data_IF_383864054584
#
_entry.id   IF_383864054584
#
_cell.length_a   1.000
_cell.length_b   1.000
_cell.length_c   1.000
_cell.angle_alpha   90.00
_cell.angle_beta   90.00
_cell.angle_gamma   90.00
#
_symmetry.space_group_name_H-M   'P 1'
#
loop_
_entity.id
_entity.type
_entity.pdbx_description
1 polymer ?
#
# COMPACT_ATOMS: atom_id res chain seq x y z
N UNK A 1 -4.32 -20.10 1.00
CA UNK A 1 -5.25 -18.84 1.64
C UNK A 1 -4.28 -17.85 1.58
N UNK A 2 -4.72 -16.70 1.33
CA UNK A 2 -3.31 -15.27 1.83
C UNK A 2 -3.31 -15.10 3.00
N UNK A 3 -2.41 -14.30 3.68
CA UNK A 3 -1.98 -14.71 5.07
C UNK A 3 -1.77 -13.23 5.34
N UNK A 4 -1.10 -12.49 4.37
CA UNK A 4 -0.68 -11.00 5.04
C UNK A 4 -0.43 -10.35 3.56
N UNK A 5 0.08 -9.07 3.92
CA UNK A 5 0.30 -8.39 2.50
C UNK A 5 1.82 -8.16 2.38
N UNK A 6 2.34 -9.34 1.36
CA UNK A 6 3.68 -9.35 0.70
C UNK A 6 4.31 -7.55 0.49
N UNK A 7 3.93 -7.75 -0.23
CA UNK A 7 4.51 -6.00 -1.28
C UNK A 7 3.41 -5.50 -1.49
N UNK A 8 3.20 -3.76 -1.71
CA UNK A 8 2.74 -3.13 -2.68
C UNK A 8 3.42 -2.51 -3.89
N UNK A 9 3.03 -3.10 -4.68
CA UNK A 9 4.07 -2.52 -6.17
C UNK A 9 2.97 -0.98 -6.57
N UNK A 10 3.97 -0.40 -6.58
CA UNK A 10 4.00 1.01 -7.47
C UNK A 10 4.53 1.14 -9.01
N UNK A 11 3.63 1.50 -10.02
CA UNK A 11 4.19 2.15 -11.13
C UNK A 11 4.58 3.02 -11.05
N UNK A 12 6.02 3.47 -11.82
CA UNK A 12 6.44 4.93 -12.60
C UNK A 12 6.92 4.92 -13.75
N UNK A 13 6.58 5.91 -13.88
CA UNK A 13 7.34 6.76 -15.09
C UNK A 13 8.77 6.53 -15.60
N UNK A 14 9.40 6.63 -14.00
CA UNK A 14 10.76 7.51 -14.03
C UNK A 14 11.30 6.99 -12.87
N UNK A 15 11.78 6.06 -12.90
CA UNK A 15 11.95 5.25 -11.40
C UNK A 15 13.52 5.51 -10.63
N UNK A 16 14.62 6.52 -11.36
CA UNK A 16 15.02 7.10 -10.43
C UNK A 16 14.73 8.47 -9.97
N UNK A 17 13.84 8.81 -10.72
CA UNK A 17 12.80 10.60 -9.85
C UNK A 17 12.07 9.95 -8.81
N UNK A 18 11.32 8.84 -9.03
CA UNK A 18 10.78 8.00 -7.63
C UNK A 18 11.40 7.77 -6.59
N UNK A 19 12.51 6.81 -6.90
CA UNK A 19 13.76 6.39 -6.09
C UNK A 19 14.10 7.63 -5.01
N UNK A 20 14.18 8.84 -5.54
CA UNK A 20 15.05 10.25 -5.04
C UNK A 20 13.86 10.67 -4.16
N UNK A 21 12.41 10.75 -4.39
CA UNK A 21 11.34 11.18 -3.64
C UNK A 21 11.64 10.30 -2.70
N UNK A 22 10.84 8.81 -3.14
CA UNK A 22 10.77 7.81 -1.63
C UNK A 22 12.06 8.03 -0.70
N UNK A 23 13.24 7.94 -1.23
CA UNK A 23 14.59 7.86 -0.40
C UNK A 23 13.90 9.26 0.40
N UNK A 24 13.69 10.73 0.49
CA UNK A 24 13.66 11.59 0.77
C UNK A 24 12.16 11.05 1.89
N UNK A 25 11.02 10.68 1.58
CA UNK A 25 9.96 10.08 2.87
C UNK A 25 10.32 9.34 3.56
N UNK A 26 11.06 8.49 3.60
CA UNK A 26 11.30 7.16 4.36
C UNK A 26 13.10 7.63 5.18
N UNK A 27 13.72 8.56 4.72
CA UNK A 27 15.32 8.77 4.87
C UNK A 27 15.69 7.65 5.02
N UNK A 28 16.05 6.64 4.07
CA UNK A 28 16.45 5.23 3.65
C UNK A 28 16.84 5.49 2.13
N UNK A 29 18.43 4.73 1.77
CA UNK A 29 17.91 4.23 0.39
C UNK A 29 17.19 2.92 -0.15
N UNK A 30 16.96 2.88 -0.96
CA UNK A 30 16.26 1.40 -1.38
C UNK A 30 17.32 0.79 -1.36
N UNK A 31 16.82 -0.90 -1.63
CA UNK A 31 17.54 -1.69 -2.33
C UNK A 31 17.24 -1.83 -3.79
N UNK A 32 17.82 -2.01 -4.56
CA UNK A 32 17.83 -2.24 -6.25
C UNK A 32 18.49 -3.57 -6.58
N UNK A 33 17.63 -4.39 -6.90
CA UNK A 33 18.51 -5.70 -6.85
C UNK A 33 19.39 -5.15 -8.58
N UNK A 34 20.41 -5.92 -8.87
CA UNK A 34 21.02 -5.91 -10.13
C UNK A 34 19.79 -6.16 -11.27
N UNK A 35 20.44 -5.34 -12.65
CA UNK A 35 19.09 -5.57 -13.67
C UNK A 35 19.61 -6.61 -14.70
N UNK A 36 20.65 -7.21 -13.96
CA UNK A 36 20.75 -8.55 -14.99
C UNK A 36 20.09 -9.87 -14.67
N UNK A 37 19.12 -9.63 -13.92
CA UNK A 37 18.72 -10.49 -13.35
C UNK A 37 16.99 -10.79 -12.57
N UNK A 38 16.60 -9.52 -12.91
CA UNK A 38 15.01 -8.48 -12.83
C UNK A 38 14.70 -7.34 -13.74
N UNK A 39 13.81 -7.02 -13.72
CA UNK A 39 13.18 -5.50 -14.21
C UNK A 39 13.80 -4.49 -13.38
N UNK A 40 13.91 -3.43 -13.85
CA UNK A 40 14.31 -2.29 -12.54
C UNK A 40 13.58 -2.09 -11.62
N UNK A 41 13.81 -2.18 -10.63
CA UNK A 41 12.78 -1.74 -9.09
C UNK A 41 13.73 -1.28 -8.34
N UNK A 42 13.02 -0.76 -6.72
CA UNK A 42 13.45 -0.28 -5.81
C UNK A 42 12.42 -0.54 -4.86
N UNK A 43 13.30 -1.55 -3.43
CA UNK A 43 12.32 -1.74 -2.37
C UNK A 43 12.94 -1.05 -1.03
N UNK A 44 11.76 -0.59 -0.38
CA UNK A 44 12.07 -0.54 0.83
C UNK A 44 10.78 -1.09 1.98
N UNK A 45 11.94 -1.79 2.85
CA UNK A 45 11.00 -2.90 4.19
C UNK A 45 10.54 -1.81 4.98
N UNK A 46 8.78 -2.24 5.23
CA UNK A 46 8.22 -1.70 6.05
C UNK A 46 8.16 -2.45 7.52
N UNK A 47 7.66 -2.61 8.39
CA UNK A 47 7.33 -3.35 9.51
C UNK A 47 6.21 -4.58 9.01
N UNK A 48 5.85 -4.58 8.36
CA UNK A 48 4.47 -5.13 7.96
C UNK A 48 4.87 -5.94 6.42
N UNK A 49 5.00 -4.88 5.63
CA UNK A 49 5.31 -4.88 4.30
C UNK A 49 6.47 -4.28 3.77
N UNK A 50 6.87 -4.91 2.41
CA UNK A 50 7.45 -3.95 1.43
C UNK A 50 6.58 -3.04 0.82
N UNK A 51 7.32 -2.04 0.15
CA UNK A 51 6.72 -1.14 -0.90
C UNK A 51 7.93 -1.30 -1.90
N UNK A 52 7.40 -1.79 -3.22
CA UNK A 52 8.48 -2.11 -4.63
C UNK A 52 7.90 -0.74 -5.77
N UNK A 53 8.87 -0.19 -5.70
CA UNK A 53 9.11 1.12 -6.76
C UNK A 53 8.99 -0.16 -8.43
N UNK A 54 8.24 -0.13 -9.21
CA UNK A 54 8.68 -0.57 -11.06
C UNK A 54 8.60 0.22 -11.91
N UNK A 55 9.71 0.48 -12.87
CA UNK A 55 8.84 1.14 -13.84
C UNK A 55 8.18 0.71 -15.33
N UNK A 56 7.36 1.12 -14.91
CA UNK A 56 6.37 1.33 -16.64
C UNK A 56 5.88 2.19 -17.47
N UNK A 57 5.80 1.98 -18.75
CA UNK A 57 5.30 3.07 -19.63
C UNK A 57 3.98 3.34 -18.69
N UNK A 58 3.89 5.04 -18.57
CA UNK A 58 2.62 5.15 -17.62
C UNK A 58 2.80 6.38 -17.43
N UNK A 59 1.04 7.61 -17.90
CA UNK A 59 1.03 8.94 -17.94
C UNK A 59 1.31 9.60 -15.97
N UNK A 60 1.16 8.41 -15.63
CA UNK A 60 1.77 8.91 -13.84
C UNK A 60 1.39 7.77 -13.19
N UNK A 61 2.16 7.92 -12.02
CA UNK A 61 2.67 6.91 -11.30
C UNK A 61 0.81 6.20 -10.47
N UNK A 62 0.82 4.88 -9.98
CA UNK A 62 0.11 4.26 -9.19
C UNK A 62 0.67 3.36 -8.34
N UNK A 63 -0.73 3.01 -7.67
CA UNK A 63 -0.47 1.59 -7.19
C UNK A 63 -1.05 0.50 -7.76
N UNK A 64 -0.23 -0.47 -8.71
CA UNK A 64 -0.05 -0.93 -9.81
C UNK A 64 -1.00 -2.52 -9.19
N UNK A 65 -0.49 -3.17 -8.15
CA UNK A 65 -0.72 -4.09 -7.74
C UNK A 65 -0.81 -4.74 -6.35
N UNK A 66 -1.13 -5.96 -5.72
CA UNK A 66 -0.91 -6.34 -4.50
C UNK A 66 0.10 -7.57 -4.90
N UNK A 67 0.65 -8.21 -3.43
CA UNK A 67 0.95 -9.57 -3.39
C UNK A 67 1.01 -9.73 -1.91
N UNK A 68 0.01 -10.50 -2.05
CA UNK A 68 -0.19 -11.66 -0.49
C UNK A 68 0.74 -12.87 -0.76
N UNK A 69 1.31 -12.93 0.80
CA UNK A 69 2.04 -14.35 0.86
C UNK A 69 0.71 -15.34 1.07
N UNK A 70 1.15 -17.06 1.21
CA UNK A 70 0.69 -18.00 1.53
C UNK A 70 1.10 -19.13 1.29
N UNK A 71 0.87 -19.62 2.58
CA UNK A 71 1.79 -21.17 2.94
C UNK A 71 1.64 -21.95 1.79
N UNK A 72 0.53 -22.10 1.26
CA UNK A 72 0.69 -22.97 -0.07
C UNK A 72 0.64 -22.44 -1.67
N UNK A 73 1.36 -21.26 -1.35
CA UNK A 73 1.38 -20.65 -2.51
C UNK A 73 3.09 -21.33 -3.58
N UNK A 74 2.59 -21.48 -4.23
CA UNK A 74 4.22 -21.99 -5.34
C UNK A 74 5.42 -20.89 -5.44
N UNK A 75 6.56 -21.59 -5.39
CA UNK A 75 7.52 -20.77 -5.63
C UNK A 75 7.62 -19.53 -6.34
N UNK A 76 7.32 -18.50 -6.41
CA UNK A 76 8.16 -17.28 -7.05
C UNK A 76 6.12 -16.81 -6.72
N UNK A 77 5.78 -15.97 -7.76
CA UNK A 77 4.41 -15.17 -8.29
C UNK A 77 3.40 -15.70 -8.92
N UNK A 78 2.02 -15.56 -8.46
CA UNK A 78 1.10 -16.34 -9.05
C UNK A 78 0.12 -15.13 -9.56
N UNK A 79 -0.11 -14.66 -10.65
CA UNK A 79 -1.56 -13.97 -10.66
C UNK A 79 -2.99 -14.47 -10.45
N UNK A 80 -3.49 -13.96 -9.89
CA UNK A 80 -5.22 -14.12 -8.89
C UNK A 80 -6.01 -13.59 -10.27
N UNK A 81 -6.84 -14.23 -11.54
CA UNK A 81 -7.54 -13.96 -12.01
C UNK A 81 -8.86 -13.28 -11.26
N UNK A 82 -9.02 -11.81 -11.48
CA UNK A 82 -10.57 -11.48 -11.30
C UNK A 82 -11.23 -10.51 -11.90
N UNK A 83 -12.56 -10.79 -11.42
CA UNK A 83 -13.56 -9.81 -12.31
C UNK A 83 -13.28 -8.41 -12.21
N UNK A 84 -12.53 -7.69 -11.33
CA UNK A 84 -12.33 -6.49 -10.68
C UNK A 84 -11.27 -6.07 -11.88
N UNK A 85 -10.17 -6.93 -12.50
CA UNK A 85 -9.22 -6.18 -13.34
C UNK A 85 -8.13 -5.58 -12.63
N UNK A 86 -8.28 -5.89 -11.37
CA UNK A 86 -6.62 -5.43 -10.39
C UNK A 86 -5.52 -6.21 -10.31
N UNK A 87 -4.06 -5.78 -10.34
CA UNK A 87 -3.64 -7.04 -10.39
C UNK A 87 -3.04 -7.43 -8.63
N UNK A 88 -3.68 -9.10 -8.40
CA UNK A 88 -3.34 -9.24 -7.57
C UNK A 88 -2.81 -10.64 -7.55
N UNK A 89 -1.38 -10.66 -7.18
CA UNK A 89 -0.53 -11.61 -6.89
C UNK A 89 -0.37 -12.74 -5.70
N UNK A 90 -0.32 -13.54 -5.32
CA UNK A 90 0.21 -14.56 -4.10
C UNK A 90 1.55 -15.12 -4.72
N UNK A 91 2.50 -15.10 -3.16
CA UNK A 91 3.62 -15.94 -3.01
C UNK A 91 3.88 -16.66 -1.99
N UNK A 92 5.00 -17.10 -1.91
CA UNK A 92 5.44 -18.33 -0.67
C UNK A 92 5.39 -17.28 0.54
N UNK A 93 6.28 -15.83 -0.40
CA UNK A 93 6.85 -15.01 0.65
C UNK A 93 8.52 -14.87 1.38
N UNK A 94 9.39 -15.93 0.29
CA UNK A 94 10.26 -16.56 0.46
C UNK A 94 11.34 -15.21 -0.01
N UNK A 95 11.20 -14.43 -1.20
CA UNK A 95 11.99 -13.40 -1.63
C UNK A 95 12.14 -12.24 -0.59
N UNK A 96 10.67 -11.85 -0.05
CA UNK A 96 10.48 -10.77 1.15
C UNK A 96 11.56 -10.83 2.56
N UNK A 97 11.42 -12.28 2.41
CA UNK A 97 11.98 -12.86 3.69
C UNK A 97 13.53 -12.79 3.90
N UNK A 98 14.37 -13.38 2.32
CA UNK A 98 15.74 -13.03 1.86
C UNK A 98 16.26 -11.61 2.24
N UNK A 99 15.11 -11.03 1.23
CA UNK A 99 15.23 -9.44 1.09
C UNK A 99 15.43 -8.74 2.31
N UNK A 100 15.00 -8.72 3.67
CA UNK A 100 14.98 -8.30 4.70
C UNK A 100 15.75 -8.75 5.92
N UNK A 101 16.56 -10.27 5.93
CA UNK A 101 17.46 -10.60 5.69
C UNK A 101 19.05 -9.81 5.80
N UNK A 102 19.45 -9.95 3.59
CA UNK A 102 20.41 -9.18 3.64
C UNK A 102 20.47 -7.95 3.41
N UNK A 103 19.37 -7.08 3.84
CA UNK A 103 18.94 -5.43 3.43
C UNK A 103 18.35 -4.73 4.43
N UNK A 104 19.17 -5.29 5.10
CA UNK A 104 19.02 -4.13 6.76
C UNK A 104 18.64 -2.83 6.49
N UNK A 105 19.92 -2.06 5.71
CA UNK A 105 19.74 -0.58 5.28
C UNK A 105 18.21 -0.22 4.76
N UNK A 106 17.67 -0.86 4.19
CA UNK A 106 16.56 -0.51 3.06
C UNK A 106 15.36 -1.03 4.42
N UNK A 107 15.32 -0.99 5.36
CA UNK A 107 14.50 -1.43 6.42
C UNK A 107 13.72 0.32 7.20
N UNK A 108 12.90 0.19 6.93
CA UNK A 108 12.21 1.32 7.63
C UNK A 108 11.22 0.30 8.96
N UNK A 109 11.49 0.32 9.60
CA UNK A 109 10.85 -0.64 10.76
C UNK A 109 9.87 0.25 11.94
N UNK A 110 10.16 1.92 12.08
CA UNK A 110 9.44 2.87 12.51
C UNK A 110 7.83 3.03 11.62
N UNK A 111 7.71 2.34 10.62
CA UNK A 111 6.53 3.01 9.75
C UNK A 111 5.90 1.25 9.72
N UNK A 112 4.94 1.73 9.35
CA UNK A 112 4.48 0.50 8.43
C UNK A 112 2.61 0.61 8.19
N UNK A 113 2.68 -0.01 6.96
CA UNK A 113 1.03 0.21 6.11
C UNK A 113 -0.21 0.12 6.94
N UNK A 114 -0.99 1.00 7.29
CA UNK A 114 -2.19 0.81 8.33
C UNK A 114 -2.80 0.46 6.83
N UNK A 115 -3.65 0.74 5.74
CA UNK A 115 -4.56 0.49 5.08
C UNK A 115 -3.87 0.98 3.59
N UNK A 116 -4.31 0.53 2.29
CA UNK A 116 -4.58 0.56 0.90
C UNK A 116 -5.71 0.57 0.85
N UNK A 117 -6.42 1.64 -0.12
CA UNK A 117 -7.38 2.18 -0.87
C UNK A 117 -7.61 1.04 -2.08
N UNK A 118 -8.89 0.46 -2.12
CA UNK A 118 -9.37 0.29 -3.82
C UNK A 118 -10.57 0.81 -3.91
N UNK A 119 -10.62 1.53 -4.72
CA UNK A 119 -12.08 1.93 -5.38
C UNK A 119 -12.66 0.98 -6.29
N UNK A 120 -14.31 0.87 -6.02
CA UNK A 120 -14.73 -0.06 -6.90
C UNK A 120 -16.40 0.34 -7.10
N UNK A 121 -16.65 -0.11 -8.23
CA UNK A 121 -18.34 0.06 -8.39
C UNK A 121 -18.88 -1.52 -8.10
N UNK A 122 -17.95 -2.53 -7.63
CA UNK A 122 -18.58 -3.78 -7.43
C UNK A 122 -17.89 -4.06 -5.93
N UNK A 123 -18.45 -3.94 -4.95
CA UNK A 123 -18.23 -4.37 -3.73
C UNK A 123 -18.38 -5.76 -3.41
N UNK A 124 -19.19 -6.27 -4.50
CA UNK A 124 -19.64 -8.00 -4.47
C UNK A 124 -18.43 -8.67 -4.42
N UNK A 125 -18.27 -8.16 -5.54
CA UNK A 125 -16.64 -9.32 -5.98
C UNK A 125 -15.47 -8.92 -5.52
N UNK A 126 -15.53 -7.72 -4.61
CA UNK A 126 -14.37 -7.69 -3.90
C UNK A 126 -14.77 -8.46 -2.72
N UNK A 127 -15.79 -8.62 -1.84
CA UNK A 127 -16.20 -10.19 -1.10
C UNK A 127 -16.15 -11.06 -1.59
N UNK A 128 -16.42 -11.88 -2.82
CA UNK A 128 -15.82 -13.23 -3.30
C UNK A 128 -14.45 -12.97 -3.74
N UNK A 129 -13.48 -12.35 -3.75
CA UNK A 129 -12.14 -12.35 -4.55
C UNK A 129 -11.44 -12.64 -3.30
N UNK A 130 -11.87 -11.41 -2.37
CA UNK A 130 -10.81 -11.57 -1.19
C UNK A 130 -11.38 -12.16 0.12
N UNK A 131 -12.54 -12.04 0.41
CA UNK A 131 -13.01 -12.80 1.43
C UNK A 131 -13.41 -14.31 0.70
N UNK A 132 -14.36 -15.07 -0.28
CA UNK A 132 -14.45 -16.11 -0.22
C UNK A 132 -13.35 -17.14 -1.14
N UNK A 133 -12.80 -16.32 -2.28
CA UNK A 133 -11.88 -17.04 -3.12
C UNK A 133 -10.46 -17.24 -2.29
N UNK A 134 -9.60 -15.68 -1.60
CA UNK A 134 -8.32 -15.75 -0.78
C UNK A 134 -8.46 -16.00 1.12
N UNK A 135 -9.04 -15.83 1.14
CA UNK A 135 -9.77 -16.25 2.75
C UNK A 135 -9.44 -14.84 3.49
N UNK A 136 -9.38 -14.02 2.87
CA UNK A 136 -9.05 -13.33 3.91
C UNK A 136 -10.08 -12.66 4.68
N UNK A 137 -9.93 -11.75 6.10
CA UNK A 137 -11.31 -11.80 7.07
C UNK A 137 -11.56 -10.33 6.77
N UNK A 138 -13.11 -10.46 6.44
CA UNK A 138 -14.03 -9.14 6.59
C UNK A 138 -14.17 -8.99 8.25
N UNK A 139 -13.44 -7.50 8.43
CA UNK A 139 -13.42 -6.81 9.88
C UNK A 139 -14.75 -6.34 9.88
N UNK A 140 -15.00 -5.35 8.96
CA UNK A 140 -15.92 -4.40 8.99
C UNK A 140 -16.62 -4.17 7.30
N UNK A 141 -18.31 -4.35 7.71
CA UNK A 141 -19.11 -4.03 6.25
C UNK A 141 -19.93 -3.07 6.64
N UNK A 142 -19.83 -1.64 5.71
CA UNK A 142 -20.87 -0.44 6.56
C UNK A 142 -20.87 0.46 5.38
N UNK A 143 -22.25 0.58 5.28
CA UNK A 143 -22.63 1.78 4.33
C UNK A 143 -22.44 2.84 5.05
N UNK A 144 -21.77 3.87 4.19
CA UNK A 144 -21.80 5.20 4.80
C UNK A 144 -22.08 6.28 3.51
N UNK A 145 -23.13 6.93 3.59
CA UNK A 145 -23.89 7.24 2.83
C UNK A 145 -22.93 9.15 2.49
N UNK A 146 -22.54 9.47 3.69
CA UNK A 146 -21.63 10.96 3.07
C UNK A 146 -20.21 10.48 3.20
N UNK A 147 -19.75 9.10 2.84
CA UNK A 147 -18.67 9.03 2.39
C UNK A 147 -18.42 8.13 0.74
N UNK A 148 -20.26 8.40 0.41
CA UNK A 148 -20.22 7.85 -0.74
C UNK A 148 -20.36 6.77 -1.20
N UNK A 149 -20.86 5.85 -0.29
CA UNK A 149 -21.58 4.33 -0.59
C UNK A 149 -20.76 3.28 0.45
N UNK A 150 -20.83 2.04 0.33
CA UNK A 150 -20.72 1.05 1.12
C UNK A 150 -18.86 0.56 0.86
N UNK A 151 -18.54 0.40 2.58
CA UNK A 151 -17.51 0.33 2.48
C UNK A 151 -16.99 -1.28 2.99
N UNK A 152 -15.91 -1.61 2.64
CA UNK A 152 -15.29 -3.33 3.17
C UNK A 152 -14.02 -3.00 3.74
N UNK A 153 -13.43 -3.67 5.12
CA UNK A 153 -12.70 -3.63 5.03
C UNK A 153 -12.08 -4.93 5.84
N UNK A 154 -11.02 -5.52 5.28
CA UNK A 154 -10.23 -6.44 5.04
C UNK A 154 -9.08 -6.80 5.72
N UNK A 155 -9.04 -7.85 6.04
CA UNK A 155 -7.46 -7.40 7.59
C UNK A 155 -6.82 -8.71 6.94
N UNK A 156 -5.84 -8.46 6.34
CA UNK A 156 -4.42 -9.74 6.63
C UNK A 156 -3.59 -9.07 7.45
N UNK A 157 -3.05 -9.92 8.29
CA UNK A 157 -2.20 -9.35 9.18
C UNK A 157 -2.47 -7.89 9.74
N UNK A 158 -1.61 -7.21 9.64
CA UNK A 158 -1.70 -6.25 10.55
C UNK A 158 -1.98 -4.75 9.25
N UNK A 159 -2.27 -5.44 8.22
CA UNK A 159 -2.34 -4.13 7.12
C UNK A 159 -4.23 -4.15 6.94
N UNK A 160 -4.54 -3.53 6.64
CA UNK A 160 -6.03 -3.69 5.71
C UNK A 160 -6.28 -3.18 4.30
N UNK A 161 -6.82 -3.88 3.77
CA UNK A 161 -7.60 -3.50 2.43
C UNK A 161 -8.71 -2.97 2.93
N UNK A 162 -9.33 -1.20 2.58
CA UNK A 162 -10.11 -0.57 2.75
C UNK A 162 -11.06 -0.34 1.03
N UNK A 163 -11.88 -1.14 1.10
CA UNK A 163 -13.03 -0.91 -0.47
C UNK A 163 -13.72 0.40 -0.14
N UNK A 164 -13.67 0.75 -0.49
CA UNK A 164 -14.74 2.24 -0.93
C UNK A 164 -15.45 2.05 -2.47
N UNK A 165 -16.61 1.23 -2.08
CA UNK A 165 -17.91 1.18 -3.78
C UNK A 165 -18.24 2.51 -3.85
N UNK A 166 -17.77 3.23 -5.17
CA UNK A 166 -18.85 4.62 -5.39
C UNK A 166 -20.00 4.35 -5.91
N UNK A 167 -20.83 4.89 -5.15
CA UNK A 167 -22.55 5.15 -5.74
C UNK A 167 -22.60 6.38 -6.80
N UNK A 168 -22.11 6.08 -8.28
CA UNK A 168 -22.56 6.87 -9.09
C UNK A 168 -22.75 6.25 -10.41
N UNK A 169 -22.92 7.05 -11.83
CA UNK A 169 -23.36 6.37 -13.01
C UNK A 169 -22.43 5.51 -13.99
N UNK A 170 -21.15 6.26 -13.77
CA UNK A 170 -19.81 5.77 -14.12
C UNK A 170 -19.40 4.58 -13.28
N UNK A 171 -19.96 3.36 -13.00
CA UNK A 171 -18.98 1.95 -13.10
C UNK A 171 -17.39 2.20 -13.18
N UNK A 172 -16.84 3.02 -12.65
CA UNK A 172 -15.56 3.38 -13.05
C UNK A 172 -14.79 1.90 -13.03
N UNK A 173 -13.51 1.94 -13.75
CA UNK A 173 -12.59 0.25 -13.60
C UNK A 173 -12.35 0.07 -11.87
N UNK A 174 -12.45 -0.70 -11.22
CA UNK A 174 -11.55 -1.13 -9.99
C UNK A 174 -10.59 -0.52 -10.25
N UNK A 175 -9.87 0.12 -9.11
CA UNK A 175 -8.22 0.50 -9.13
C UNK A 175 -7.93 1.25 -7.74
N UNK A 176 -6.36 0.60 -7.07
CA UNK A 176 -5.81 0.87 -6.17
C UNK A 176 -5.94 3.05 -5.88
N UNK A 177 -6.39 3.43 -5.03
CA UNK A 177 -6.72 4.88 -5.68
C UNK A 177 -5.74 5.75 -4.08
N UNK A 178 -5.19 5.30 -3.27
CA UNK A 178 -4.08 5.48 -1.95
C UNK A 178 -3.73 4.48 -1.09
N UNK A 179 -2.50 5.33 0.11
CA UNK A 179 -2.11 4.37 0.70
C UNK A 179 -2.13 5.26 2.20
N UNK A 180 -2.34 4.59 3.36
CA UNK A 180 -1.75 5.82 4.58
C UNK A 180 -0.51 4.71 5.47
N UNK A 181 0.06 5.51 6.08
CA UNK A 181 1.09 4.82 6.50
C UNK A 181 1.10 5.46 8.09
N UNK A 182 1.23 4.26 8.74
CA UNK A 182 1.11 4.41 10.24
C UNK A 182 2.68 4.73 11.22
N UNK A 183 2.43 5.81 11.94
CA UNK A 183 4.26 5.77 12.92
C UNK A 183 3.72 6.31 14.13
N UNK A 184 4.43 5.93 15.34
CA UNK A 184 4.61 6.32 16.44
C UNK A 184 4.25 7.44 17.22
N UNK A 185 4.70 8.31 16.18
CA UNK A 185 4.89 9.66 17.04
C UNK A 185 5.45 10.68 15.13
N UNK A 186 3.98 11.13 15.14
CA UNK A 186 3.46 11.65 14.20
C UNK A 186 3.95 13.29 13.95
N UNK A 187 4.25 13.57 15.15
CA UNK A 187 4.90 15.49 15.39
C UNK A 187 6.09 15.23 14.75
N UNK A 188 7.07 14.21 15.36
CA UNK A 188 8.33 13.63 15.69
C UNK A 188 8.73 13.42 14.16
N UNK A 189 7.63 12.24 13.51
CA UNK A 189 7.92 12.09 11.65
C UNK A 189 7.65 13.38 10.80
N UNK A 190 6.52 14.09 11.10
CA UNK A 190 6.70 15.50 10.12
C UNK A 190 7.62 16.38 10.19
N UNK A 191 8.59 16.19 11.63
CA UNK A 191 9.57 17.20 11.67
C UNK A 191 10.74 16.62 10.90
N UNK A 192 11.01 15.19 11.11
CA UNK A 192 11.91 14.74 10.05
C UNK A 192 11.45 14.75 8.61
N UNK A 193 10.33 14.88 7.85
CA UNK A 193 10.10 14.86 6.64
C UNK A 193 9.98 16.34 6.31
N UNK A 194 9.69 17.23 7.04
CA UNK A 194 10.44 18.45 6.80
C UNK A 194 11.48 19.09 6.62
N UNK A 195 12.50 18.53 7.78
CA UNK A 195 14.40 18.34 7.50
C UNK A 195 14.63 18.13 6.31
N UNK A 196 13.92 17.18 5.69
CA UNK A 196 14.34 16.49 4.18
C UNK A 196 13.41 16.86 3.19
N UNK A 197 12.91 18.07 3.25
CA UNK A 197 11.94 19.02 2.23
C UNK A 197 10.90 18.44 1.88
N UNK A 198 10.36 17.20 2.70
CA UNK A 198 9.17 16.69 2.62
C UNK A 198 7.84 17.70 2.81
N UNK A 199 6.91 18.05 2.07
CA UNK A 199 5.93 19.08 2.26
C UNK A 199 4.50 18.26 3.18
N UNK A 200 3.89 18.30 3.91
CA UNK A 200 2.71 17.70 4.97
C UNK A 200 1.40 18.80 4.92
N UNK A 201 0.50 19.01 5.10
CA UNK A 201 -0.34 19.18 5.61
C UNK A 201 -0.33 19.13 7.85
N UNK A 202 -0.94 20.09 8.17
CA UNK A 202 -1.15 20.22 9.55
C UNK A 202 -1.18 18.69 9.86
N UNK A 203 -0.80 18.72 11.22
CA UNK A 203 -1.59 17.68 12.43
C UNK A 203 -3.52 17.88 12.36
N UNK A 204 -3.84 16.71 12.43
CA UNK A 204 -5.18 16.98 12.96
C UNK A 204 -6.27 16.08 13.56
N UNK A 205 -7.21 15.75 14.02
CA UNK A 205 -7.76 14.85 14.37
C UNK A 205 -8.06 13.76 12.89
N UNK A 206 -7.84 12.21 13.16
CA UNK A 206 -8.36 11.14 12.67
C UNK A 206 -9.49 10.96 12.60
N UNK A 207 -10.69 10.34 11.65
CA UNK A 207 -11.76 9.68 12.12
C UNK A 207 -12.10 9.02 12.99
N UNK A 208 -11.44 7.92 12.91
CA UNK A 208 -11.14 7.41 14.08
C UNK A 208 -10.77 8.33 15.76
N UNK A 209 -11.74 8.34 17.01
CA UNK A 209 -11.52 8.77 18.16
C UNK A 209 -9.96 8.69 18.79
N UNK A 210 -9.03 9.23 18.83
CA UNK A 210 -7.91 9.32 19.51
C UNK A 210 -6.53 9.42 18.34
N UNK A 211 -7.05 8.99 17.13
CA UNK A 211 -6.34 9.22 15.94
C UNK A 211 -5.61 10.32 15.56
N UNK A 212 -4.23 10.60 15.15
CA UNK A 212 -4.30 11.85 15.00
C UNK A 212 -3.59 11.60 13.14
N UNK A 213 -3.66 12.29 12.62
CA UNK A 213 -3.90 12.37 10.99
C UNK A 213 -2.87 13.45 10.18
N UNK A 214 -1.87 13.15 9.68
CA UNK A 214 -1.63 14.75 8.43
C UNK A 214 -1.64 13.81 6.54
N UNK A 215 -1.34 14.81 5.58
CA UNK A 215 -1.74 14.26 4.45
C UNK A 215 -0.36 15.03 3.65
N UNK A 216 0.32 13.18 3.39
CA UNK A 216 1.58 14.15 2.50
C UNK A 216 0.83 15.25 1.52
N UNK A 217 2.25 16.14 0.82
CA UNK A 217 1.68 17.37 -0.15
C UNK A 217 2.56 17.01 -1.17
N UNK A 218 3.89 16.42 -1.09
CA UNK A 218 4.82 16.04 -2.04
C UNK A 218 5.63 14.92 -1.44
N UNK A 219 6.84 14.63 -2.83
CA UNK A 219 6.88 13.33 -2.59
C UNK A 219 6.23 11.73 -2.12
N UNK A 220 4.94 12.08 -2.73
CA UNK A 220 3.98 11.11 -2.62
C UNK A 220 3.53 10.21 -4.34
N UNK A 221 4.18 10.93 -5.00
CA UNK A 221 4.19 10.37 -6.82
C UNK A 221 2.85 11.05 -7.31
N UNK A 222 2.05 11.78 -6.72
CA UNK A 222 0.62 11.66 -6.79
C UNK A 222 -0.33 10.90 -6.42
N UNK A 223 0.23 9.79 -5.93
CA UNK A 223 -0.66 8.78 -5.30
C UNK A 223 -1.46 9.30 -3.17
N UNK A 224 -2.34 9.85 -3.46
CA UNK A 224 -3.09 10.20 -2.15
C UNK A 224 -2.37 9.39 -0.94
N UNK A 225 -1.52 10.03 0.08
CA UNK A 225 -1.17 9.43 0.93
C UNK A 225 -1.18 9.82 2.04
N UNK A 226 -1.92 9.25 3.03
CA UNK A 226 -2.17 9.65 4.77
C UNK A 226 -0.99 9.10 5.63
N UNK A 227 -0.83 9.78 6.40
CA UNK A 227 0.14 9.61 7.60
C UNK A 227 -0.69 9.41 8.80
N UNK A 228 -0.74 8.83 10.01
CA UNK A 228 -1.26 7.96 10.96
C UNK A 228 -0.81 8.23 12.06
N UNK A 229 -0.94 8.57 13.41
CA UNK A 229 -0.90 8.44 14.43
C UNK A 229 -2.04 7.36 15.37
N UNK A 230 -1.66 6.11 15.52
CA UNK A 230 -2.85 5.30 15.92
C UNK A 230 -3.44 5.94 17.76
N UNK A 231 -4.30 5.50 17.82
CA UNK A 231 -4.64 5.63 19.19
C UNK A 231 -3.71 5.56 20.45
N UNK A 232 -3.28 6.21 21.59
CA UNK A 232 -2.34 4.68 22.56
C UNK A 232 -3.39 3.86 23.50
#
# INVERSE_FOLDING_TARGET
>A
MAEKFDRIVLAVSELPVAIAQYQQMFGKAPYSPDAADHAPCACWGLSNTVIELVECVADSARIQGIVFSAADAPPGEKTVANALGVDIRLCDGSATTDFRQRQPEAQCTDLCVDHVVLRTGDAQACLDLFGDEMGIRLALDKTVPEWGGRMLFFRAGKLTLEVIESSGEETAASAFWGLAYQCKDLAGFLQALSARGVATSGIRDGRKPGTLVATLKSHDLGIPTLLIQPAK
#
